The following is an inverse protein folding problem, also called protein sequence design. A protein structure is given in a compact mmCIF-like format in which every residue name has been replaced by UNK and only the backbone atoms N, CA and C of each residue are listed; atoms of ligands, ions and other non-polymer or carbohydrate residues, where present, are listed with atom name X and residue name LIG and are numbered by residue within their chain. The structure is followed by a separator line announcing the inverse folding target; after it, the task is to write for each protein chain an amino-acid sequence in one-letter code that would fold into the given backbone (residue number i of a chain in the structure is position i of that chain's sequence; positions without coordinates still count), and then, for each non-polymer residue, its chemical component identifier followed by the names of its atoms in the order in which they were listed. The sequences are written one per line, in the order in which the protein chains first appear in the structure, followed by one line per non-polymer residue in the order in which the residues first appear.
data_IF_410343113321
#
_entry.id   IF_410343113321
#
_cell.length_a   1.000
_cell.length_b   1.000
_cell.length_c   1.000
_cell.angle_alpha   90.00
_cell.angle_beta   90.00
_cell.angle_gamma   90.00
#
_symmetry.space_group_name_H-M   'P 1'
#
loop_
_entity.id
_entity.type
_entity.pdbx_description
1 polymer ?
#
# COMPACT_ATOMS: atom_id res chain seq x y z
N UNK A 1 32.56 -43.47 12.76
CA UNK A 1 32.37 -43.05 11.53
C UNK A 1 32.45 -41.53 11.46
N UNK A 2 32.84 -40.35 10.89
CA UNK A 2 32.80 -39.21 11.59
C UNK A 2 32.02 -38.39 10.63
N UNK A 3 31.04 -37.26 11.09
CA UNK A 3 29.85 -37.12 9.96
C UNK A 3 30.93 -35.93 9.32
N UNK A 4 30.70 -35.53 7.81
CA UNK A 4 31.26 -34.61 7.30
C UNK A 4 30.77 -33.09 7.41
N UNK A 5 32.06 -32.05 7.51
CA UNK A 5 31.36 -30.84 8.06
C UNK A 5 29.73 -30.19 7.06
N UNK A 6 29.94 -30.99 5.69
CA UNK A 6 28.93 -30.40 4.58
C UNK A 6 27.48 -31.14 5.51
N UNK A 7 27.74 -32.57 5.46
CA UNK A 7 26.61 -33.30 5.73
C UNK A 7 25.81 -32.66 7.45
N UNK A 8 26.99 -32.38 8.22
CA UNK A 8 26.70 -31.93 9.26
C UNK A 8 25.84 -30.90 9.24
N UNK A 9 26.30 -29.66 8.51
CA UNK A 9 25.42 -28.24 7.71
C UNK A 9 24.48 -28.93 7.08
N UNK A 10 23.74 -29.67 6.53
CA UNK A 10 22.89 -30.23 5.63
C UNK A 10 21.78 -30.74 6.84
N UNK A 11 22.19 -31.44 7.72
CA UNK A 11 21.37 -32.28 8.64
C UNK A 11 20.23 -30.70 9.34
N UNK A 12 21.40 -29.78 10.18
CA UNK A 12 21.34 -28.37 10.88
C UNK A 12 19.97 -27.53 10.02
N UNK A 13 20.49 -27.62 8.68
CA UNK A 13 19.55 -26.70 7.99
C UNK A 13 18.23 -27.64 7.71
N UNK A 14 18.01 -28.78 7.51
CA UNK A 14 17.08 -29.58 7.34
C UNK A 14 16.07 -29.62 8.76
N UNK A 15 16.58 -30.05 9.84
CA UNK A 15 16.25 -29.60 11.19
C UNK A 15 15.46 -28.17 11.69
N UNK A 16 16.04 -27.25 11.19
CA UNK A 16 15.97 -25.72 11.05
C UNK A 16 14.41 -25.73 10.28
N UNK A 17 14.28 -25.93 9.09
CA UNK A 17 12.64 -26.02 8.51
C UNK A 17 12.05 -26.87 8.55
N UNK A 18 12.13 -27.60 9.54
CA UNK A 18 11.27 -29.21 9.98
C UNK A 18 10.88 -28.07 11.15
N UNK A 19 11.72 -27.39 12.12
CA UNK A 19 11.16 -26.79 13.35
C UNK A 19 10.04 -25.63 12.85
N UNK A 20 10.71 -24.93 11.46
CA UNK A 20 9.69 -23.88 10.87
C UNK A 20 8.45 -24.58 10.79
N UNK A 21 8.29 -25.40 10.05
CA UNK A 21 7.54 -25.98 9.55
C UNK A 21 6.04 -26.20 10.27
N UNK A 22 6.96 -27.15 11.32
CA UNK A 22 6.03 -27.52 12.45
C UNK A 22 5.45 -26.39 13.48
N UNK A 23 5.75 -25.55 13.50
CA UNK A 23 5.89 -24.05 14.77
C UNK A 23 4.27 -23.50 13.46
N UNK A 24 4.46 -23.32 12.03
CA UNK A 24 3.64 -23.04 11.16
C UNK A 24 2.50 -24.07 11.26
N UNK A 25 2.70 -25.05 11.04
CA UNK A 25 1.45 -26.05 11.54
C UNK A 25 0.68 -25.63 12.66
N UNK A 26 1.20 -25.91 13.77
CA UNK A 26 0.82 -25.62 15.13
C UNK A 26 -0.18 -24.79 15.71
N UNK A 27 0.40 -23.18 14.34
CA UNK A 27 -0.07 -21.91 14.93
C UNK A 27 -1.25 -22.05 14.02
N UNK A 28 -1.12 -22.38 12.83
CA UNK A 28 -2.28 -22.80 12.04
C UNK A 28 -3.75 -23.16 12.40
N UNK A 29 -3.36 -24.57 13.13
CA UNK A 29 -4.33 -25.52 13.66
C UNK A 29 -4.86 -24.68 15.21
N UNK A 30 -3.99 -23.79 15.60
CA UNK A 30 -4.28 -22.91 17.10
C UNK A 30 -5.81 -22.15 16.37
N UNK A 31 -5.13 -21.21 15.32
CA UNK A 31 -5.92 -20.29 15.24
C UNK A 31 -7.06 -20.68 14.56
N UNK A 32 -7.40 -21.58 13.68
CA UNK A 32 -8.13 -22.49 12.95
C UNK A 32 -9.24 -23.14 14.06
N UNK A 33 -8.85 -23.78 15.42
CA UNK A 33 -9.60 -23.92 16.32
C UNK A 33 -10.41 -23.24 17.32
N UNK A 34 -9.09 -22.00 17.29
CA UNK A 34 -9.80 -20.98 18.05
C UNK A 34 -10.84 -19.78 17.67
N UNK A 35 -10.39 -19.78 16.27
CA UNK A 35 -11.84 -19.29 15.79
C UNK A 35 -12.69 -19.75 15.33
N UNK A 36 -12.97 -21.05 14.73
CA UNK A 36 -14.26 -22.58 15.10
C UNK A 36 -14.80 -22.18 16.35
N UNK A 37 -14.39 -22.10 17.33
CA UNK A 37 -14.67 -22.47 18.85
C UNK A 37 -15.01 -20.91 19.72
N UNK A 38 -15.05 -19.75 18.83
CA UNK A 38 -15.34 -18.58 18.94
C UNK A 38 -14.74 -18.04 20.35
N UNK A 39 -13.15 -19.02 20.88
CA UNK A 39 -12.17 -18.25 21.61
C UNK A 39 -11.62 -17.00 20.82
N UNK A 40 -11.26 -16.93 19.40
CA UNK A 40 -10.15 -15.98 18.91
C UNK A 40 -11.83 -15.56 18.18
N UNK A 41 -12.14 -13.56 18.48
CA UNK A 41 -13.30 -13.30 17.22
C UNK A 41 -12.04 -12.82 16.12
N UNK A 42 -12.45 -12.83 14.63
CA UNK A 42 -11.62 -12.10 13.68
C UNK A 42 -11.86 -11.14 13.98
N UNK A 43 -12.89 -10.15 14.80
CA UNK A 43 -12.58 -8.96 14.58
C UNK A 43 -11.55 -8.11 15.98
N UNK A 44 -10.28 -8.76 16.56
CA UNK A 44 -10.19 -8.45 17.58
C UNK A 44 -8.73 -8.46 16.74
N UNK A 45 -8.39 -9.89 15.62
CA UNK A 45 -6.92 -9.74 15.01
C UNK A 45 -7.08 -9.08 13.63
N UNK A 46 -8.09 -8.92 13.08
CA UNK A 46 -8.37 -8.17 11.74
C UNK A 46 -7.41 -6.97 11.52
N UNK A 47 -7.84 -6.26 12.46
CA UNK A 47 -6.71 -4.95 12.48
C UNK A 47 -5.07 -4.96 12.32
N UNK A 48 -4.61 -5.99 13.32
CA UNK A 48 -3.22 -6.37 12.91
C UNK A 48 -3.00 -6.93 11.89
N UNK A 49 -3.66 -7.94 11.28
CA UNK A 49 -3.30 -8.46 10.01
C UNK A 49 -3.25 -7.56 9.01
N UNK A 50 -4.09 -6.34 8.61
CA UNK A 50 -4.12 -5.24 7.93
C UNK A 50 -2.74 -3.93 8.26
N UNK A 51 -2.42 -3.96 9.28
CA UNK A 51 -1.33 -3.79 9.69
C UNK A 51 -0.55 -4.35 9.27
N UNK A 52 0.03 -5.88 9.11
CA UNK A 52 0.86 -6.24 9.09
C UNK A 52 0.98 -6.69 7.36
N UNK A 53 -0.11 -6.62 6.60
CA UNK A 53 -0.53 -6.39 5.23
C UNK A 53 0.26 -5.42 4.59
N UNK A 54 -0.37 -4.06 5.35
CA UNK A 54 0.10 -2.79 4.94
C UNK A 54 2.22 -2.21 4.76
N UNK A 55 2.44 -2.96 5.79
CA UNK A 55 4.24 -3.19 5.77
C UNK A 55 4.99 -3.87 5.43
N UNK A 56 4.33 -5.04 4.95
CA UNK A 56 4.64 -6.21 3.29
C UNK A 56 4.58 -5.27 2.02
N UNK A 57 3.13 -4.07 2.10
CA UNK A 57 3.44 -3.10 1.36
C UNK A 57 4.32 -1.83 1.11
N UNK A 58 4.32 -1.41 2.52
CA UNK A 58 5.42 -0.35 2.24
C UNK A 58 6.77 -1.39 1.81
N UNK A 59 7.27 -2.05 2.72
CA UNK A 59 8.58 -2.65 2.44
C UNK A 59 8.72 -3.27 1.04
N UNK A 60 8.16 -3.54 0.27
CA UNK A 60 8.17 -3.51 -1.40
C UNK A 60 8.36 -2.04 -1.78
N UNK A 61 7.35 -1.63 -1.51
CA UNK A 61 7.52 -0.31 -1.70
C UNK A 61 9.36 0.57 -1.74
N UNK A 62 9.93 0.10 -0.81
CA UNK A 62 11.34 0.72 0.18
C UNK A 62 11.80 0.17 -1.69
N UNK A 63 12.00 -0.97 -1.62
CA UNK A 63 12.69 -1.68 -2.90
C UNK A 63 12.71 -1.34 -4.41
N UNK A 64 11.28 -0.44 -4.46
CA UNK A 64 11.23 0.40 -5.85
C UNK A 64 11.63 1.69 -5.81
N UNK A 65 11.59 1.96 -7.08
CA UNK A 65 11.96 3.29 -7.83
C UNK A 65 10.57 4.22 -7.73
N UNK A 66 10.47 5.32 -7.75
CA UNK A 66 9.20 6.06 -7.56
C UNK A 66 8.06 5.29 -8.58
N UNK A 67 7.76 5.01 -9.08
CA UNK A 67 6.52 4.84 -10.19
C UNK A 67 5.86 3.73 -9.74
N UNK A 68 6.98 2.15 -9.11
CA UNK A 68 6.49 1.32 -8.26
C UNK A 68 6.30 1.51 -7.03
N UNK A 69 6.53 2.44 -6.11
CA UNK A 69 6.20 2.50 -4.98
C UNK A 69 4.71 3.82 -5.66
N UNK A 70 4.44 4.37 -6.63
CA UNK A 70 3.21 4.84 -6.60
C UNK A 70 2.26 3.73 -7.34
N UNK A 71 2.52 2.53 -7.79
CA UNK A 71 1.58 1.05 -8.23
C UNK A 71 1.43 0.75 -6.99
N UNK A 72 2.22 0.94 -5.44
CA UNK A 72 1.54 0.25 -4.69
C UNK A 72 0.76 0.68 -3.79
N UNK A 73 1.03 2.19 -3.80
CA UNK A 73 -0.17 3.29 -3.07
C UNK A 73 -1.26 3.42 -3.84
N UNK A 74 -1.01 3.47 -4.84
CA UNK A 74 -2.76 3.23 -5.62
C UNK A 74 -3.14 1.49 -5.53
N UNK A 75 -2.58 0.84 -5.49
CA UNK A 75 -3.18 -0.72 -4.25
C UNK A 75 -3.50 -0.98 -3.10
N UNK A 76 -2.82 -0.05 -2.19
CA UNK A 76 -3.12 0.13 -0.91
C UNK A 76 -4.19 1.03 -1.21
N UNK A 77 -4.61 2.22 -1.71
CA UNK A 77 -5.81 2.87 -2.02
C UNK A 77 -6.87 2.22 -1.76
N UNK A 78 -6.85 1.57 -3.18
CA UNK A 78 -7.79 0.94 -3.79
C UNK A 78 -8.26 -0.52 -2.85
N UNK A 79 -7.56 -1.23 -1.71
CA UNK A 79 -8.11 -2.01 -0.94
C UNK A 79 -8.48 -1.33 0.45
N UNK A 80 -8.47 0.36 0.37
CA UNK A 80 -9.30 0.88 0.88
C UNK A 80 -11.24 0.75 1.33
N UNK A 81 -11.71 -0.58 0.04
CA UNK A 81 -12.47 -0.70 0.53
C UNK A 81 -13.10 -1.80 1.43
N UNK A 82 -11.39 -2.73 1.69
CA UNK A 82 -11.51 -3.77 2.77
C UNK A 82 -11.55 -3.07 4.05
N UNK A 83 -10.94 -2.18 3.93
CA UNK A 83 -11.03 -1.61 5.07
C UNK A 83 -10.24 0.07 5.10
N UNK A 84 -10.61 1.42 5.75
CA UNK A 84 -10.44 2.42 5.89
C UNK A 84 -8.50 2.51 6.13
N UNK A 85 -7.98 2.16 6.66
CA UNK A 85 -6.15 2.06 6.96
C UNK A 85 -5.80 1.84 5.93
N UNK A 86 -5.84 1.27 4.69
CA UNK A 86 -5.44 0.88 3.38
C UNK A 86 -5.62 2.67 2.96
N UNK A 87 -6.91 2.75 2.78
CA UNK A 87 -6.65 3.97 1.79
C UNK A 87 -5.92 5.19 2.55
N UNK A 88 -6.43 4.88 3.72
CA UNK A 88 -5.31 5.91 4.56
C UNK A 88 -3.62 6.18 4.26
N UNK A 89 -3.19 4.81 4.06
CA UNK A 89 -1.23 4.58 4.09
C UNK A 89 -1.18 4.52 2.69
N UNK A 90 -2.77 3.86 1.99
CA UNK A 90 -1.90 4.73 -0.09
C UNK A 90 -2.06 5.70 -0.20
N UNK A 91 -3.14 6.82 0.27
CA UNK A 91 -2.83 8.11 0.44
C UNK A 91 -1.65 8.97 0.90
N UNK A 92 -0.99 8.28 2.21
CA UNK A 92 -0.02 8.99 2.74
C UNK A 92 1.30 8.58 2.00
N UNK A 93 1.35 7.56 1.61
CA UNK A 93 2.46 7.19 0.47
C UNK A 93 2.80 8.02 -0.79
N UNK A 94 0.94 8.30 -1.34
CA UNK A 94 0.74 9.40 -2.68
C UNK A 94 0.88 10.71 -2.59
N UNK A 95 0.78 11.01 -1.22
CA UNK A 95 1.21 12.33 -1.00
C UNK A 95 2.77 12.93 -0.42
N UNK A 96 3.71 11.92 0.20
CA UNK A 96 5.21 11.93 -0.08
C UNK A 96 5.59 11.70 -1.30
N UNK A 97 4.96 11.24 -2.10
CA UNK A 97 5.71 11.12 -3.10
C UNK A 97 5.19 11.95 -4.23
N UNK A 98 4.25 12.81 -4.54
CA UNK A 98 3.66 14.33 -4.62
C UNK A 98 4.57 15.51 -4.28
N UNK A 99 4.86 15.50 -2.84
CA UNK A 99 5.56 16.55 -1.66
C UNK A 99 7.00 16.20 -2.61
N UNK A 100 7.90 15.26 -2.55
CA UNK A 100 9.47 14.74 -3.47
C UNK A 100 9.26 14.99 -5.01
N UNK A 101 7.87 15.71 -5.48
CA UNK A 101 7.98 16.08 -6.64
C UNK A 101 7.59 15.32 -7.47
N UNK A 102 7.12 13.99 -7.57
CA UNK A 102 7.06 12.86 -8.48
C UNK A 102 5.49 13.50 -9.21
N UNK A 103 5.61 13.65 -10.74
CA UNK A 103 4.60 14.00 -11.63
C UNK A 103 3.51 13.57 -11.57
N UNK A 104 3.56 11.81 -11.72
CA UNK A 104 2.39 10.73 -11.44
C UNK A 104 1.48 10.95 -10.28
N UNK A 105 2.52 11.43 -9.08
CA UNK A 105 1.63 11.26 -7.83
C UNK A 105 0.90 12.37 -7.43
N UNK A 106 1.46 13.76 -8.15
CA UNK A 106 0.80 14.93 -8.09
C UNK A 106 -0.78 15.02 -8.52
N UNK A 107 -0.77 14.73 -9.96
CA UNK A 107 -1.68 14.09 -10.39
C UNK A 107 -2.48 13.25 -10.00
N UNK A 108 -2.17 11.90 -9.24
CA UNK A 108 -3.16 10.60 -8.23
C UNK A 108 -3.41 11.70 -7.25
N UNK A 109 -2.53 12.62 -6.20
CA UNK A 109 -3.40 13.12 -5.64
C UNK A 109 -4.43 14.41 -5.60
N UNK A 110 -4.00 15.29 -6.93
CA UNK A 110 -5.32 16.32 -7.64
C UNK A 110 -6.58 14.75 -7.88
N UNK A 111 -6.61 14.17 -8.39
CA UNK A 111 -7.91 13.23 -8.80
C UNK A 111 -8.52 12.90 -7.36
N UNK A 112 -7.80 12.27 -6.13
CA UNK A 112 -8.16 12.00 -4.66
C UNK A 112 -8.96 13.11 -4.40
N UNK A 113 -8.22 14.30 -4.48
CA UNK A 113 -8.67 15.48 -3.91
C UNK A 113 -9.97 15.71 -4.38
N UNK A 114 -9.98 15.94 -5.89
CA UNK A 114 -11.56 16.13 -6.86
C UNK A 114 -12.25 15.51 -6.55
N UNK A 115 -11.80 14.08 -6.84
CA UNK A 115 -13.35 13.19 -7.05
C UNK A 115 -13.65 13.00 -5.10
N UNK A 116 -13.03 13.21 -4.15
CA UNK A 116 -13.87 13.31 -2.88
C UNK A 116 -15.28 13.86 -2.48
N UNK A 117 -16.17 12.82 -2.11
CA UNK A 117 -17.93 13.18 -1.89
C UNK A 117 -17.79 15.14 -0.92
N UNK A 118 -18.21 15.93 -1.44
CA UNK A 118 -18.10 16.86 -0.54
C UNK A 118 -17.34 17.87 -0.66
N UNK A 119 -16.58 17.79 -1.79
CA UNK A 119 -15.50 18.80 -2.01
C UNK A 119 -16.41 20.08 -2.34
N UNK A 120 -15.13 21.02 -1.88
CA UNK A 120 -15.49 22.39 -1.41
C UNK A 120 -14.52 22.89 -2.69
N UNK A 121 -14.40 24.39 -3.16
CA UNK A 121 -14.16 25.42 -3.64
C UNK A 121 -12.59 25.16 -3.30
N UNK A 122 -12.25 25.03 -2.28
CA UNK A 122 -10.77 24.78 -1.26
C UNK A 122 -10.01 23.31 -1.98
N UNK A 123 -10.66 22.42 -2.24
CA UNK A 123 -10.55 21.48 -2.75
C UNK A 123 -9.76 21.31 -4.18
N UNK A 124 -10.82 22.16 -5.00
CA UNK A 124 -10.75 22.52 -6.09
C UNK A 124 -9.59 22.50 -6.71
N UNK A 125 -9.32 24.33 -6.11
CA UNK A 125 -8.17 24.98 -5.59
C UNK A 125 -7.13 23.93 -5.99
N UNK A 126 -6.66 22.99 -4.85
CA UNK A 126 -5.60 22.44 -4.46
C UNK A 126 -5.34 21.04 -5.20
N UNK A 127 -6.62 20.75 -5.72
CA UNK A 127 -6.30 19.81 -7.17
C UNK A 127 -5.71 20.43 -8.22
N UNK A 128 -6.17 21.62 -8.61
CA UNK A 128 -6.05 22.07 -9.86
C UNK A 128 -4.33 22.70 -9.35
N UNK A 129 -4.20 22.90 -8.35
CA UNK A 129 -2.21 23.24 -8.27
C UNK A 129 -1.53 21.86 -8.22
N UNK A 130 -2.27 20.95 -7.97
CA UNK A 130 -1.35 19.74 -7.94
C UNK A 130 -1.61 18.98 -9.37
N UNK A 131 -2.43 19.51 -10.18
CA UNK A 131 -2.28 19.06 -11.64
C UNK A 131 -1.54 20.12 -12.74
N UNK A 132 -1.53 21.24 -11.90
CA UNK A 132 -0.46 22.15 -12.55
C UNK A 132 0.54 22.19 -11.95
N UNK A 133 1.07 21.82 -11.02
CA UNK A 133 2.88 21.25 -10.78
C UNK A 133 3.10 20.35 -11.11
N UNK A 134 2.13 19.28 -11.68
CA UNK A 134 2.71 17.74 -12.55
C UNK A 134 2.80 18.23 -14.17
N UNK A 135 2.22 18.76 -14.31
CA UNK A 135 1.83 19.41 -15.87
C UNK A 135 3.28 20.27 -16.35
N UNK A 136 3.54 21.00 -15.33
CA UNK A 136 4.93 21.58 -15.74
C UNK A 136 6.12 20.91 -15.44
N UNK A 137 5.82 19.74 -14.99
CA UNK A 137 7.15 18.79 -15.41
C UNK A 137 7.40 17.84 -16.96
N UNK A 138 5.97 18.82 -17.72
CA UNK A 138 5.74 17.89 -18.65
C UNK A 138 4.95 16.58 -18.85
N UNK A 139 4.35 16.39 -17.37
CA UNK A 139 3.49 14.91 -17.57
C UNK A 139 2.29 15.31 -18.35
N UNK A 140 1.96 14.54 -19.37
CA UNK A 140 1.02 14.74 -20.37
C UNK A 140 -0.63 14.11 -19.77
N UNK A 141 -0.87 13.16 -19.12
CA UNK A 141 -1.59 13.42 -18.09
C UNK A 141 -2.15 14.03 -17.89
N UNK A 142 -1.46 15.01 -16.85
CA UNK A 142 -1.77 16.20 -16.59
C UNK A 142 -1.70 17.25 -16.71
N UNK A 143 -1.31 17.30 -17.94
CA UNK A 143 -2.00 18.68 -19.01
C UNK A 143 -3.48 18.36 -19.25
N UNK A 144 -3.88 17.30 -19.68
CA UNK A 144 -5.38 16.88 -20.15
C UNK A 144 -6.28 17.17 -19.05
N UNK A 145 -6.07 16.72 -17.56
CA UNK A 145 -6.63 16.63 -16.44
C UNK A 145 -6.68 18.40 -16.00
N UNK A 146 -5.43 19.28 -16.06
CA UNK A 146 -5.19 20.52 -16.20
C UNK A 146 -7.00 21.25 -16.99
N UNK A 147 -6.38 20.64 -18.10
CA UNK A 147 -7.10 21.22 -19.22
C UNK A 147 -8.47 21.46 -19.43
N UNK A 148 -8.74 20.15 -18.65
CA UNK A 148 -10.60 19.60 -18.25
C UNK A 148 -11.13 20.54 -17.08
N UNK A 149 -10.11 20.43 -15.98
CA UNK A 149 -10.70 21.17 -15.02
C UNK A 149 -10.97 22.64 -15.24
N UNK A 150 -10.00 23.36 -15.96
CA UNK A 150 -10.41 24.79 -16.40
C UNK A 150 -11.13 24.89 -17.52
N UNK A 151 -11.76 24.05 -18.22
CA UNK A 151 -12.68 24.21 -19.29
C UNK A 151 -13.85 23.81 -18.36
N UNK A 152 -13.87 23.36 -17.35
CA UNK A 152 -15.12 23.12 -16.76
C UNK A 152 -15.28 24.27 -15.45
N UNK A 153 -14.42 24.91 -15.31
CA UNK A 153 -14.87 26.30 -14.57
C UNK A 153 -15.32 27.34 -15.36
N UNK A 154 -15.18 27.52 -16.74
CA UNK A 154 -15.49 28.15 -17.86
C UNK A 154 -17.25 28.64 -18.56
N UNK A 155 -17.79 27.17 -17.74
CA UNK A 155 -19.12 26.86 -17.97
C UNK A 155 -20.07 27.38 -16.60
#
# INVERSE_FOLDING_TARGET
MAISKARLGFRIFLGITLVFSLAFFATTVYLYAGIRQKAIKVADVAPTLFQIDILQHQAMALFSGNDGKLKIAKSLYQKGFFDPVYAKAGREMIEELAESGHPASQMTLADIILYRPGQNLEARTLAHDYYKKSALQGYGPAQERLALLEKADTI
#
